data_IF_757465562197
#
_entry.id   IF_757465562197
#
_cell.length_a   1.000
_cell.length_b   1.000
_cell.length_c   1.000
_cell.angle_alpha   90.00
_cell.angle_beta   90.00
_cell.angle_gamma   90.00
#
_symmetry.space_group_name_H-M   'P 1'
#
loop_
_entity.id
_entity.type
_entity.pdbx_description
1 polymer ?
#
# COMPACT_ATOMS: atom_id res chain seq x y z
N UNK A 1 -15.08 26.64 -31.96
CA UNK A 1 -14.64 28.38 -32.35
C UNK A 1 -15.47 29.23 -31.76
N UNK A 2 -14.99 30.19 -30.86
CA UNK A 2 -15.36 31.10 -30.33
C UNK A 2 -16.06 32.12 -31.44
N UNK A 3 -17.23 32.40 -31.31
CA UNK A 3 -18.12 33.29 -32.27
C UNK A 3 -17.63 34.68 -32.72
N UNK A 4 -16.84 35.01 -31.29
CA UNK A 4 -15.83 36.29 -31.79
C UNK A 4 -15.19 36.21 -32.64
N UNK A 5 -14.08 35.19 -32.43
CA UNK A 5 -13.18 35.29 -33.29
C UNK A 5 -13.79 34.84 -35.24
N UNK A 6 -14.72 34.14 -35.19
CA UNK A 6 -14.98 33.63 -36.22
C UNK A 6 -15.91 35.13 -37.13
N UNK A 7 -16.18 35.88 -36.57
CA UNK A 7 -16.99 37.15 -36.96
C UNK A 7 -15.67 38.23 -37.65
N UNK A 8 -14.83 38.17 -37.07
CA UNK A 8 -13.25 39.06 -37.19
C UNK A 8 -13.12 38.00 -38.46
N UNK A 9 -12.72 37.33 -38.58
CA UNK A 9 -12.11 36.48 -39.85
C UNK A 9 -13.29 36.68 -40.88
N UNK A 10 -14.29 36.55 -40.81
CA UNK A 10 -15.09 36.93 -42.10
C UNK A 10 -15.02 38.67 -42.53
N UNK A 11 -15.23 39.60 -41.67
CA UNK A 11 -15.27 40.67 -41.65
C UNK A 11 -13.75 41.13 -42.29
N UNK A 12 -12.55 40.14 -42.37
CA UNK A 12 -11.42 40.59 -42.89
C UNK A 12 -10.82 40.02 -44.28
N UNK A 13 -11.84 38.74 -44.41
CA UNK A 13 -11.79 38.19 -45.78
C UNK A 13 -12.43 39.51 -46.78
N UNK A 14 -13.89 39.81 -46.38
CA UNK A 14 -14.61 40.84 -47.05
C UNK A 14 -14.08 42.18 -47.46
N UNK A 15 -12.76 42.26 -46.39
CA UNK A 15 -12.24 43.65 -46.62
C UNK A 15 -10.85 43.50 -47.55
N UNK A 16 -10.67 42.26 -47.97
CA UNK A 16 -9.19 41.65 -48.59
C UNK A 16 -8.38 41.79 -48.01
N UNK A 17 -8.23 41.42 -46.81
CA UNK A 17 -7.13 41.51 -45.65
C UNK A 17 -6.77 40.59 -45.52
N UNK A 18 -5.98 39.56 -46.39
CA UNK A 18 -5.75 38.61 -46.31
C UNK A 18 -4.34 37.87 -45.38
N UNK A 19 -3.58 38.79 -45.26
CA UNK A 19 -2.25 38.76 -44.22
C UNK A 19 -2.92 38.99 -43.16
N UNK A 20 -3.89 39.86 -42.71
CA UNK A 20 -4.25 40.01 -41.44
C UNK A 20 -5.07 38.78 -40.60
N UNK A 21 -5.95 37.87 -42.06
CA UNK A 21 -6.79 37.14 -41.59
C UNK A 21 -5.72 35.72 -41.28
N UNK A 22 -4.73 35.72 -41.65
CA UNK A 22 -3.86 34.41 -42.02
C UNK A 22 -3.21 34.68 -39.76
N UNK A 23 -2.54 35.97 -39.36
CA UNK A 23 -2.60 36.25 -38.42
C UNK A 23 -3.73 36.40 -37.25
N UNK A 24 -4.65 36.15 -37.64
CA UNK A 24 -5.79 36.07 -36.89
C UNK A 24 -6.33 34.40 -36.51
N UNK A 25 -6.40 33.93 -37.68
CA UNK A 25 -6.20 32.30 -37.79
C UNK A 25 -5.16 31.33 -36.87
N UNK A 26 -4.07 32.03 -37.35
CA UNK A 26 -3.22 31.14 -36.22
C UNK A 26 -2.98 31.61 -34.69
N UNK A 27 -3.63 32.83 -34.47
CA UNK A 27 -3.61 32.98 -33.24
C UNK A 27 -5.10 32.23 -32.50
N UNK A 28 -6.20 32.06 -33.48
CA UNK A 28 -7.53 31.10 -32.87
C UNK A 28 -7.18 29.80 -32.46
N UNK A 29 -5.80 29.03 -33.49
CA UNK A 29 -5.39 27.69 -33.46
C UNK A 29 -4.15 27.68 -32.28
N UNK A 30 -3.30 28.96 -31.39
CA UNK A 30 -2.49 28.86 -30.88
C UNK A 30 -3.34 28.55 -29.35
N UNK A 31 -4.29 29.60 -29.05
CA UNK A 31 -5.52 29.96 -28.16
C UNK A 31 -6.39 28.71 -27.72
N UNK A 32 -6.64 27.56 -29.16
CA UNK A 32 -7.51 26.42 -28.83
C UNK A 32 -6.37 25.47 -27.95
N UNK A 33 -5.10 25.16 -28.87
CA UNK A 33 -3.87 24.53 -28.21
C UNK A 33 -3.50 24.59 -27.10
N UNK A 34 -3.75 26.17 -26.17
CA UNK A 34 -3.03 26.24 -25.07
C UNK A 34 -4.56 25.76 -23.97
N UNK A 35 -5.77 26.09 -24.67
CA UNK A 35 -6.87 25.49 -23.87
C UNK A 35 -6.77 24.04 -23.67
N UNK A 36 -6.15 23.36 -24.59
CA UNK A 36 -6.37 22.02 -24.22
C UNK A 36 -5.27 21.45 -23.95
N UNK A 37 -4.09 21.72 -23.79
CA UNK A 37 -3.02 21.80 -22.82
C UNK A 37 -3.62 22.38 -21.71
N UNK A 38 -4.18 22.93 -21.13
CA UNK A 38 -4.40 23.44 -19.71
C UNK A 38 -5.54 21.97 -19.41
N UNK A 39 -6.26 21.84 -19.96
CA UNK A 39 -7.43 20.92 -19.74
C UNK A 39 -6.55 19.44 -19.00
N UNK A 40 -5.69 19.15 -20.35
CA UNK A 40 -5.10 17.50 -20.37
C UNK A 40 -3.94 18.00 -18.64
N UNK A 41 -3.22 19.04 -18.81
CA UNK A 41 -2.39 19.26 -17.41
C UNK A 41 -3.40 19.52 -16.03
N UNK A 42 -4.63 19.36 -16.15
CA UNK A 42 -5.56 20.14 -14.96
C UNK A 42 -5.97 18.56 -15.10
N UNK A 43 -6.01 17.72 -15.98
CA UNK A 43 -6.56 16.10 -15.59
C UNK A 43 -5.43 15.39 -15.25
N UNK A 44 -4.96 15.90 -15.60
CA UNK A 44 -3.40 14.48 -15.25
C UNK A 44 -3.00 14.67 -14.15
N UNK A 45 -3.06 16.29 -12.92
CA UNK A 45 -2.73 16.71 -11.93
C UNK A 45 -3.94 16.34 -11.10
N UNK A 46 -5.15 16.14 -11.02
CA UNK A 46 -5.76 15.55 -10.32
C UNK A 46 -5.89 13.93 -10.07
N UNK A 47 -6.06 13.29 -11.33
CA UNK A 47 -5.18 11.97 -11.67
C UNK A 47 -4.49 11.13 -10.99
N UNK A 48 -2.55 12.50 -11.06
CA UNK A 48 -1.74 11.72 -10.19
C UNK A 48 -1.92 12.31 -8.41
N UNK A 49 -2.64 13.49 -8.35
CA UNK A 49 -3.41 13.22 -6.50
C UNK A 49 -3.96 12.27 -6.10
N UNK A 50 -5.00 11.98 -7.10
CA UNK A 50 -5.78 10.52 -6.72
C UNK A 50 -5.24 9.40 -6.46
N UNK A 51 -3.84 8.97 -7.37
CA UNK A 51 -3.35 8.04 -7.41
C UNK A 51 -2.15 8.14 -6.41
N UNK A 52 -1.65 9.55 -5.70
CA UNK A 52 -0.92 9.20 -4.85
C UNK A 52 -1.34 9.45 -3.28
N UNK A 53 -2.70 9.63 -3.56
CA UNK A 53 -3.10 9.40 -2.26
C UNK A 53 -3.35 7.87 -1.81
N UNK A 54 -4.09 7.01 -3.09
CA UNK A 54 -4.10 5.74 -2.69
C UNK A 54 -3.11 5.22 -2.54
N UNK A 55 -1.94 5.44 -3.17
CA UNK A 55 -0.39 4.89 -2.78
C UNK A 55 0.09 4.68 -1.31
N UNK A 56 -0.48 6.52 -0.63
CA UNK A 56 -0.14 6.41 0.88
C UNK A 56 -1.09 5.81 1.37
N UNK A 57 -2.25 5.88 1.21
CA UNK A 57 -2.90 4.62 2.03
C UNK A 57 -2.62 2.98 1.80
N UNK A 58 -2.04 2.77 0.72
CA UNK A 58 -1.47 1.22 0.93
C UNK A 58 -0.14 1.39 1.65
N UNK A 59 0.35 2.17 1.28
CA UNK A 59 1.93 2.68 2.14
C UNK A 59 1.47 2.10 3.76
N UNK A 60 0.53 3.12 4.31
CA UNK A 60 0.21 3.33 5.49
C UNK A 60 -0.19 1.97 5.91
N UNK A 61 -1.10 1.29 5.33
CA UNK A 61 -1.58 -0.27 5.42
C UNK A 61 -0.47 -0.86 5.64
N UNK A 62 0.37 -1.03 4.82
CA UNK A 62 1.32 -2.05 4.94
C UNK A 62 2.16 -1.85 6.66
N UNK A 63 2.40 -1.27 6.15
CA UNK A 63 3.52 -0.14 8.04
C UNK A 63 2.74 -0.85 9.02
N UNK A 64 0.87 -1.02 9.29
CA UNK A 64 0.26 -0.93 10.19
C UNK A 64 0.64 -2.65 10.40
N UNK A 65 0.38 -3.11 9.25
CA UNK A 65 0.83 -4.62 9.25
C UNK A 65 1.55 -5.45 9.61
N UNK A 66 2.95 -4.47 8.83
CA UNK A 66 4.42 -5.02 9.69
C UNK A 66 4.73 -4.94 11.04
N UNK A 67 3.80 -3.73 11.69
CA UNK A 67 3.92 -3.76 12.83
C UNK A 67 2.98 -4.30 14.16
N UNK A 68 1.95 -4.61 13.33
CA UNK A 68 1.24 -5.40 14.31
C UNK A 68 1.76 -7.08 14.08
N UNK A 69 2.27 -7.68 13.11
CA UNK A 69 3.66 -8.91 13.13
C UNK A 69 4.41 -8.72 13.81
N UNK A 70 5.39 -7.55 13.86
CA UNK A 70 6.30 -6.97 14.60
C UNK A 70 5.78 -7.76 16.47
N UNK A 71 4.39 -6.73 17.02
CA UNK A 71 4.29 -7.14 18.17
C UNK A 71 3.80 -8.33 18.55
N UNK A 72 3.13 -9.10 17.27
CA UNK A 72 2.45 -10.88 17.07
C UNK A 72 3.69 -11.38 17.39
N UNK A 73 4.90 -11.06 17.31
CA UNK A 73 5.95 -12.19 16.83
C UNK A 73 6.59 -11.91 18.07
N UNK A 74 6.75 -10.82 18.75
CA UNK A 74 7.21 -10.13 20.30
C UNK A 74 7.22 -11.49 21.60
N UNK A 75 5.28 -10.83 21.42
CA UNK A 75 4.57 -11.97 22.13
C UNK A 75 4.58 -13.19 21.72
N UNK A 76 4.49 -13.52 20.71
CA UNK A 76 4.90 -15.35 20.61
C UNK A 76 5.95 -15.86 21.08
N UNK A 77 7.32 -14.55 21.36
CA UNK A 77 8.73 -15.03 21.95
C UNK A 77 8.66 -14.86 22.96
N UNK A 78 8.13 -13.86 23.53
CA UNK A 78 8.37 -14.19 25.32
C UNK A 78 7.21 -15.33 25.26
N UNK A 79 6.40 -15.07 25.46
CA UNK A 79 5.12 -16.76 25.76
C UNK A 79 6.04 -18.28 25.45
N UNK A 80 7.13 -18.29 24.60
CA UNK A 80 7.66 -19.23 24.31
C UNK A 80 8.68 -19.52 24.80
N UNK A 81 9.46 -18.19 25.73
CA UNK A 81 10.49 -18.63 26.53
C UNK A 81 9.95 -18.39 27.94
N UNK A 82 8.95 -18.38 28.28
CA UNK A 82 8.14 -18.18 29.61
C UNK A 82 7.53 -20.25 29.73
N UNK A 83 7.72 -20.75 28.79
CA UNK A 83 7.29 -21.72 28.35
C UNK A 83 8.71 -22.61 28.08
N UNK A 84 9.39 -22.24 27.93
CA UNK A 84 10.77 -23.09 28.02
C UNK A 84 11.33 -22.91 29.16
N UNK A 85 11.32 -22.28 30.38
CA UNK A 85 11.98 -22.24 31.29
C UNK A 85 11.24 -22.92 32.18
N UNK A 86 9.54 -23.47 32.46
CA UNK A 86 8.69 -24.21 32.78
C UNK A 86 9.37 -25.65 32.49
N UNK A 87 9.50 -25.99 31.19
CA UNK A 87 9.74 -27.28 30.79
C UNK A 87 11.00 -27.17 30.86
N UNK A 88 12.28 -26.31 31.60
CA UNK A 88 13.28 -26.80 31.75
C UNK A 88 13.25 -27.61 33.21
N UNK A 89 12.32 -26.57 33.52
CA UNK A 89 11.63 -26.84 35.49
C UNK A 89 11.37 -28.09 35.77
N UNK A 90 10.59 -28.50 34.71
CA UNK A 90 10.06 -29.86 34.79
C UNK A 90 10.94 -31.09 34.65
N UNK A 91 11.58 -30.93 32.98
CA UNK A 91 12.68 -32.26 33.40
C UNK A 91 13.88 -32.09 34.33
N UNK A 92 13.51 -31.01 35.32
CA UNK A 92 14.65 -31.43 36.78
C UNK A 92 14.08 -32.23 37.84
N UNK A 93 12.66 -32.83 37.41
CA UNK A 93 11.77 -33.48 38.32
C UNK A 93 11.90 -34.63 38.02
N UNK A 94 12.14 -35.05 36.58
CA UNK A 94 11.89 -36.49 35.86
C UNK A 94 12.80 -36.59 35.97
N UNK A 95 12.75 -38.28 37.07
CA UNK A 95 13.98 -39.45 37.06
C UNK A 95 13.77 -40.27 36.27
N UNK A 96 14.52 -41.35 35.91
CA UNK A 96 14.92 -42.33 35.45
C UNK A 96 13.92 -43.55 36.01
N UNK A 97 13.66 -43.91 37.18
CA UNK A 97 13.18 -44.41 37.94
C UNK A 97 12.05 -44.45 38.90
N UNK A 98 11.51 -43.50 38.12
CA UNK A 98 10.10 -43.32 38.65
C UNK A 98 8.74 -44.53 38.45
N UNK A 99 7.85 -44.40 39.53
CA UNK A 99 6.91 -45.46 38.95
C UNK A 99 6.09 -44.76 37.83
N UNK A 100 4.99 -45.99 37.49
CA UNK A 100 4.08 -45.40 36.64
C UNK A 100 2.93 -44.16 36.65
N UNK A 101 2.40 -43.63 37.96
CA UNK A 101 1.88 -43.09 38.94
C UNK A 101 2.48 -41.91 38.87
N UNK A 102 3.50 -41.71 39.16
CA UNK A 102 4.66 -40.31 38.96
C UNK A 102 4.35 -40.14 37.67
N UNK A 103 4.92 -40.79 36.71
CA UNK A 103 4.77 -40.02 35.37
C UNK A 103 3.35 -39.83 34.66
N UNK A 104 2.73 -40.33 35.12
CA UNK A 104 0.81 -39.98 34.79
C UNK A 104 0.39 -38.76 35.52
N UNK A 105 0.86 -38.61 36.74
CA UNK A 105 1.10 -37.28 37.45
C UNK A 105 2.00 -36.47 36.58
N UNK A 106 3.36 -36.44 36.29
CA UNK A 106 3.70 -35.75 35.31
C UNK A 106 3.09 -34.89 33.96
N UNK A 107 3.13 -36.19 33.39
CA UNK A 107 2.49 -36.01 31.84
C UNK A 107 1.02 -35.10 31.88
N UNK A 108 0.32 -35.44 32.98
CA UNK A 108 -0.91 -34.54 33.13
C UNK A 108 -1.19 -33.38 33.90
N UNK A 109 0.32 -33.17 34.34
CA UNK A 109 0.44 -31.67 35.18
C UNK A 109 1.31 -30.83 33.79
N UNK A 110 2.16 -31.60 32.69
CA UNK A 110 2.20 -31.38 31.92
C UNK A 110 0.76 -30.37 31.02
N UNK A 111 -0.35 -31.62 30.20
CA UNK A 111 -1.30 -31.50 29.90
C UNK A 111 -2.14 -30.42 30.23
N UNK A 112 -2.05 -30.00 31.92
CA UNK A 112 -2.66 -28.53 32.42
C UNK A 112 -2.05 -27.40 32.22
N UNK A 113 -1.09 -27.18 31.81
CA UNK A 113 0.12 -25.71 32.15
C UNK A 113 -0.10 -25.48 30.48
N UNK A 114 -1.12 -26.22 29.35
CA UNK A 114 -1.04 -25.56 28.12
C UNK A 114 0.15 -25.61 27.68
N UNK A 115 1.09 -25.94 27.69
CA UNK A 115 2.56 -26.01 27.32
C UNK A 115 2.79 -25.97 25.86
N UNK A 116 2.16 -25.29 25.22
CA UNK A 116 2.07 -25.20 23.52
C UNK A 116 3.10 -24.00 22.84
N UNK A 117 3.60 -24.55 21.67
CA UNK A 117 4.28 -23.49 21.15
C UNK A 117 3.61 -22.65 20.94
N UNK A 118 3.44 -20.89 20.08
CA UNK A 118 2.37 -20.17 19.97
C UNK A 118 3.48 -19.95 18.58
N UNK A 119 3.14 -19.57 17.41
CA UNK A 119 3.64 -19.31 16.22
C UNK A 119 3.05 -18.25 15.82
N UNK A 120 3.49 -17.48 15.17
CA UNK A 120 3.07 -16.29 14.45
C UNK A 120 3.71 -16.28 13.19
N UNK A 121 2.39 -16.30 12.32
CA UNK A 121 2.22 -15.89 10.79
C UNK A 121 2.62 -14.51 10.56
N UNK A 122 3.48 -14.63 9.51
CA UNK A 122 3.17 -12.69 9.41
C UNK A 122 1.90 -12.30 8.35
N UNK A 123 1.15 -11.59 8.15
CA UNK A 123 -0.45 -11.10 7.13
C UNK A 123 0.34 -10.57 6.13
N UNK A 124 0.78 -11.39 5.18
CA UNK A 124 1.23 -11.24 3.73
C UNK A 124 -0.29 -10.48 2.81
N UNK A 125 -1.24 -10.33 3.26
CA UNK A 125 -2.38 -9.86 2.41
C UNK A 125 -1.85 -8.58 1.19
N UNK A 126 -1.62 -7.84 2.14
CA UNK A 126 -1.12 -6.38 1.50
C UNK A 126 0.09 -6.37 0.37
N UNK A 127 1.06 -7.21 0.58
CA UNK A 127 2.30 -7.35 0.02
C UNK A 127 1.59 -8.12 -0.92
N UNK A 128 0.90 -9.61 -0.89
CA UNK A 128 0.57 -9.90 -2.37
C UNK A 128 -0.39 -9.10 -2.92
N UNK A 129 -1.21 -8.26 -2.35
CA UNK A 129 -2.11 -7.49 -3.70
C UNK A 129 -0.95 -6.50 -4.14
N UNK A 130 0.12 -5.83 -3.65
CA UNK A 130 1.05 -5.21 -4.34
C UNK A 130 1.79 -5.63 -5.37
N UNK A 131 2.67 -7.32 -4.70
CA UNK A 131 2.68 -7.53 -5.83
C UNK A 131 1.66 -8.26 -7.46
N UNK A 132 0.34 -8.49 -6.66
CA UNK A 132 -0.74 -8.75 -7.88
C UNK A 132 -0.95 -7.67 -8.82
N UNK A 133 -1.30 -6.24 -8.22
CA UNK A 133 -1.60 -5.10 -8.62
C UNK A 133 -0.40 -4.79 -9.63
N UNK A 134 0.91 -5.16 -9.54
CA UNK A 134 2.09 -4.72 -10.09
C UNK A 134 2.44 -2.83 -9.68
N UNK A 135 1.76 -2.88 -8.87
CA UNK A 135 1.98 -1.66 -7.62
C UNK A 135 3.43 -1.28 -6.74
N UNK A 136 4.11 -2.66 -6.82
CA UNK A 136 4.90 -2.99 -5.73
C UNK A 136 6.46 -2.38 -6.79
N UNK A 137 6.25 -2.20 -7.75
CA UNK A 137 7.33 -1.64 -8.90
C UNK A 137 7.33 -0.38 -8.94
N UNK A 138 6.06 0.39 -8.36
CA UNK A 138 5.85 1.89 -8.44
C UNK A 138 6.00 2.66 -7.52
N UNK A 139 6.70 2.00 -6.64
CA UNK A 139 7.01 2.33 -5.17
C UNK A 139 8.39 2.61 -5.38
N UNK A 140 8.83 4.00 -5.60
CA UNK A 140 10.14 4.48 -5.77
C UNK A 140 10.64 4.73 -4.58
N UNK A 141 12.19 4.20 -4.35
CA UNK A 141 12.95 4.43 -3.13
C UNK A 141 13.11 5.78 -2.62
N UNK A 142 12.77 5.59 -1.36
CA UNK A 142 12.30 6.67 -0.38
C UNK A 142 14.00 7.11 0.00
#
# INVERSE_FOLDING_TARGET
MIKLFRNIRKKLINQGKTSAYLKYAIGEIVLVVIGILIAINLNNGNQNNIEKKQRNEKIKKLRQVVYNDSINLLMALEYNQKNMVRIDSLITYLKPEMSMEEYSFCTNLFSLTNMQFRTSLPDVSVYNELINSGEFSKIEDI
#
